data_IF_345850399112
#
_entry.id   IF_345850399112
#
_cell.length_a   1.000
_cell.length_b   1.000
_cell.length_c   1.000
_cell.angle_alpha   90.00
_cell.angle_beta   90.00
_cell.angle_gamma   90.00
#
_symmetry.space_group_name_H-M   'P 1'
#
loop_
_entity.id
_entity.type
_entity.pdbx_description
1 polymer ?
#
# COMPACT_ATOMS: atom_id res chain seq x y z
N UNK A 1 -18.36 -22.35 18.18
CA UNK A 1 -17.70 -23.67 17.88
C UNK A 1 -17.61 -24.77 19.01
N UNK A 2 -17.77 -24.09 20.20
CA UNK A 2 -17.73 -24.88 21.64
C UNK A 2 -19.04 -25.63 21.69
N UNK A 3 -20.15 -25.56 20.83
CA UNK A 3 -21.30 -26.43 20.61
C UNK A 3 -21.12 -28.08 19.71
N UNK A 4 -19.57 -27.65 19.36
CA UNK A 4 -20.07 -28.95 18.42
C UNK A 4 -19.52 -30.35 18.59
N UNK A 5 -19.25 -30.91 19.82
CA UNK A 5 -18.46 -31.60 20.11
C UNK A 5 -17.17 -31.70 19.08
N UNK A 6 -16.92 -33.16 19.71
CA UNK A 6 -15.36 -33.18 18.87
C UNK A 6 -15.55 -33.51 17.59
N UNK A 7 -15.16 -32.41 16.90
CA UNK A 7 -15.15 -32.15 15.22
C UNK A 7 -13.85 -32.37 14.67
N UNK A 8 -13.28 -32.98 13.75
CA UNK A 8 -11.75 -32.63 13.23
C UNK A 8 -12.09 -32.09 12.69
N UNK A 9 -10.89 -31.04 12.81
CA UNK A 9 -11.08 -29.43 11.86
C UNK A 9 -9.68 -29.74 10.67
N UNK A 10 -9.90 -30.03 9.36
CA UNK A 10 -9.43 -29.78 8.56
C UNK A 10 -9.28 -28.40 7.71
N UNK A 11 -7.96 -27.81 7.56
CA UNK A 11 -7.80 -26.57 7.19
C UNK A 11 -7.01 -26.78 5.71
N UNK A 12 -7.37 -26.16 4.44
CA UNK A 12 -7.03 -26.29 3.72
C UNK A 12 -6.52 -24.63 2.82
N UNK A 13 -5.42 -24.37 2.37
CA UNK A 13 -4.82 -23.03 1.80
C UNK A 13 -3.93 -23.52 0.81
N UNK A 14 -3.43 -22.46 -0.14
CA UNK A 14 -2.97 -22.46 -1.11
C UNK A 14 -2.57 -20.54 -0.38
N UNK A 15 -2.82 -19.65 0.45
CA UNK A 15 -2.27 -18.74 0.86
C UNK A 15 -2.34 -18.28 2.20
N UNK A 16 -1.45 -19.35 3.04
CA UNK A 16 -1.59 -18.62 4.41
C UNK A 16 -1.47 -17.11 4.39
N UNK A 17 -2.22 -16.95 5.66
CA UNK A 17 -2.47 -15.16 6.20
C UNK A 17 -0.89 -14.76 6.70
N UNK A 18 0.38 -15.23 6.69
CA UNK A 18 1.39 -14.83 7.04
C UNK A 18 1.68 -12.98 7.36
N UNK A 19 1.31 -12.42 6.18
CA UNK A 19 1.46 -11.03 6.31
C UNK A 19 0.27 -10.14 6.88
N UNK A 20 -0.50 -10.65 7.60
CA UNK A 20 -1.63 -10.40 8.66
C UNK A 20 -1.20 -9.98 9.58
N UNK A 21 -1.93 -8.76 10.65
CA UNK A 21 -1.64 -8.29 11.99
C UNK A 21 -1.37 -9.94 13.02
N UNK A 22 -0.24 -9.52 13.55
CA UNK A 22 0.08 -10.84 14.89
C UNK A 22 -1.82 -11.33 15.57
N UNK A 23 -2.28 -10.48 15.91
CA UNK A 23 -3.95 -10.89 16.65
C UNK A 23 -4.54 -11.50 15.60
N UNK A 24 -4.65 -11.02 14.07
CA UNK A 24 -5.20 -12.29 13.45
C UNK A 24 -4.51 -13.41 13.09
N UNK A 25 -3.09 -13.24 12.76
CA UNK A 25 -2.19 -14.78 12.81
C UNK A 25 -2.61 -15.65 13.67
N UNK A 26 -2.87 -14.70 15.13
CA UNK A 26 -3.31 -15.86 16.24
C UNK A 26 -4.59 -16.63 16.17
N UNK A 27 -5.59 -15.87 15.89
CA UNK A 27 -6.77 -16.08 15.47
C UNK A 27 -6.97 -17.44 14.65
N UNK A 28 -6.05 -17.10 13.57
CA UNK A 28 -6.25 -18.08 12.35
C UNK A 28 -5.61 -18.99 12.76
N UNK A 29 -4.32 -19.43 13.49
CA UNK A 29 -3.52 -20.46 14.43
C UNK A 29 -4.83 -21.35 14.92
N UNK A 30 -5.40 -20.32 16.10
CA UNK A 30 -6.57 -20.56 17.00
C UNK A 30 -7.52 -21.29 16.38
N UNK A 31 -8.31 -21.06 15.22
CA UNK A 31 -9.06 -21.86 14.95
C UNK A 31 -8.63 -22.94 13.78
N UNK A 32 -7.38 -23.05 13.10
CA UNK A 32 -7.03 -24.02 12.03
C UNK A 32 -6.18 -24.98 12.50
N UNK A 33 -5.38 -24.86 13.85
CA UNK A 33 -4.56 -25.52 14.29
C UNK A 33 -3.06 -24.88 13.88
N UNK A 34 -1.85 -25.55 14.11
CA UNK A 34 -0.48 -25.45 13.43
C UNK A 34 -0.50 -25.53 12.44
N UNK A 35 0.29 -25.16 11.39
CA UNK A 35 0.88 -25.94 10.00
C UNK A 35 0.90 -27.42 10.10
N UNK A 36 0.60 -28.24 9.93
CA UNK A 36 1.44 -29.77 10.02
C UNK A 36 1.92 -30.31 8.44
N UNK A 37 1.24 -29.75 7.71
CA UNK A 37 2.04 -29.52 6.14
C UNK A 37 1.83 -28.99 5.30
N UNK A 38 3.24 -28.45 4.41
CA UNK A 38 2.87 -27.50 3.25
C UNK A 38 3.86 -28.25 2.36
N UNK A 39 3.63 -27.81 0.97
CA UNK A 39 3.78 -28.12 -0.29
C UNK A 39 4.57 -27.22 -0.67
N UNK A 40 5.97 -26.52 -1.21
CA UNK A 40 6.47 -25.45 -1.52
C UNK A 40 6.08 -25.32 -2.95
N UNK A 41 6.11 -24.21 -3.69
CA UNK A 41 6.08 -23.94 -4.95
C UNK A 41 7.47 -24.45 -5.88
N UNK A 42 8.90 -24.38 -5.18
CA UNK A 42 9.67 -25.67 -5.69
C UNK A 42 9.78 -26.77 -5.78
N UNK A 43 8.99 -27.54 -4.93
CA UNK A 43 8.91 -29.14 -4.91
C UNK A 43 7.38 -29.24 -6.29
N UNK A 44 6.80 -28.17 -5.85
CA UNK A 44 5.36 -28.58 -7.28
C UNK A 44 6.33 -28.49 -8.52
N UNK A 45 6.82 -27.22 -9.18
CA UNK A 45 7.66 -27.19 -9.98
C UNK A 45 8.68 -28.22 -10.31
N UNK A 46 9.71 -28.68 -9.38
CA UNK A 46 10.42 -29.81 -9.78
C UNK A 46 10.01 -31.27 -10.03
N UNK A 47 8.23 -31.21 -9.36
CA UNK A 47 7.38 -32.32 -9.72
C UNK A 47 6.87 -32.22 -11.00
N UNK A 48 6.74 -31.24 -11.59
CA UNK A 48 6.02 -30.82 -12.96
C UNK A 48 4.82 -30.44 -12.81
N UNK A 49 4.14 -30.19 -11.56
CA UNK A 49 2.68 -30.06 -11.09
C UNK A 49 2.76 -28.46 -11.06
N UNK A 50 3.43 -27.67 -11.18
CA UNK A 50 3.20 -26.03 -11.65
C UNK A 50 4.75 -25.71 -12.89
N UNK A 51 4.26 -25.02 -13.27
CA UNK A 51 5.14 -24.37 -14.37
C UNK A 51 6.30 -23.39 -13.86
N UNK A 52 7.62 -23.49 -14.38
CA UNK A 52 8.50 -22.55 -14.00
C UNK A 52 8.19 -21.39 -14.32
N UNK A 53 7.93 -20.51 -13.48
CA UNK A 53 8.49 -18.35 -13.36
C UNK A 53 9.18 -17.93 -13.11
N UNK A 54 9.28 -16.73 -13.80
CA UNK A 54 10.31 -16.07 -13.51
C UNK A 54 9.55 -14.77 -13.21
N UNK A 55 9.52 -13.85 -12.15
CA UNK A 55 9.01 -12.16 -11.86
C UNK A 55 10.08 -11.42 -12.60
N UNK A 56 9.70 -10.28 -12.94
CA UNK A 56 10.24 -9.30 -13.88
C UNK A 56 9.44 -7.86 -13.10
N UNK A 57 10.52 -7.29 -12.54
CA UNK A 57 10.10 -5.40 -12.29
C UNK A 57 10.16 -4.69 -13.22
N UNK A 58 9.57 -4.32 -13.90
CA UNK A 58 9.56 -3.01 -14.77
C UNK A 58 9.25 -1.77 -14.43
N UNK A 59 10.49 -0.98 -14.64
CA UNK A 59 10.57 -0.13 -13.64
C UNK A 59 10.31 1.40 -14.45
N UNK A 60 9.61 2.38 -14.70
CA UNK A 60 9.30 3.46 -15.40
C UNK A 60 9.54 4.36 -14.76
N UNK A 61 9.71 6.31 -15.27
CA UNK A 61 9.77 7.07 -14.72
C UNK A 61 8.10 8.28 -14.66
N UNK A 62 8.24 8.98 -13.84
CA UNK A 62 6.99 9.27 -13.96
C UNK A 62 6.93 10.81 -15.13
N UNK A 63 6.27 10.96 -15.57
CA UNK A 63 6.10 12.51 -16.80
C UNK A 63 6.85 13.61 -16.03
N UNK A 64 6.86 14.72 -16.15
CA UNK A 64 7.80 15.58 -15.68
C UNK A 64 6.71 16.38 -15.24
N UNK A 65 5.12 16.35 -14.99
CA UNK A 65 4.02 16.96 -14.40
C UNK A 65 3.54 16.10 -13.69
N UNK A 66 4.06 15.00 -13.46
CA UNK A 66 3.87 13.58 -12.96
C UNK A 66 4.60 13.76 -11.14
N UNK A 67 5.98 13.68 -11.78
CA UNK A 67 7.15 14.15 -11.10
C UNK A 67 6.96 15.51 -10.15
N UNK A 68 6.88 16.63 -10.93
CA UNK A 68 6.68 17.51 -9.85
C UNK A 68 5.26 17.98 -9.25
N UNK A 69 4.01 16.77 -9.11
CA UNK A 69 2.97 17.08 -8.02
C UNK A 69 3.59 16.08 -7.03
N UNK A 70 4.54 14.81 -7.22
CA UNK A 70 5.48 14.11 -6.36
C UNK A 70 6.25 15.10 -5.33
N UNK A 71 7.43 15.91 -6.39
CA UNK A 71 7.78 16.91 -5.70
C UNK A 71 7.45 17.98 -4.93
N UNK A 72 6.49 18.48 -5.46
CA UNK A 72 5.68 19.67 -4.49
C UNK A 72 4.76 19.04 -3.21
N UNK A 73 4.76 17.91 -2.90
CA UNK A 73 3.74 16.80 -2.19
C UNK A 73 5.26 16.78 -1.26
N UNK A 74 5.90 15.95 -1.29
CA UNK A 74 7.08 15.50 -0.55
C UNK A 74 7.69 17.35 -0.07
N UNK A 75 8.25 18.31 -1.17
CA UNK A 75 8.79 19.30 -0.14
C UNK A 75 7.54 20.55 1.15
N UNK A 76 6.47 20.13 0.37
CA UNK A 76 5.50 19.80 1.38
C UNK A 76 5.49 19.47 2.97
N UNK A 77 5.46 18.14 2.70
CA UNK A 77 5.92 17.01 3.69
C UNK A 77 7.02 17.44 4.87
N UNK A 78 8.13 17.65 3.76
CA UNK A 78 9.38 17.90 4.41
C UNK A 78 9.45 19.56 5.41
N UNK A 79 9.00 20.34 5.00
CA UNK A 79 8.45 21.72 5.51
C UNK A 79 7.80 21.48 6.86
N UNK A 80 6.91 20.82 6.37
CA UNK A 80 5.70 20.36 7.72
C UNK A 80 6.68 19.54 8.74
N UNK A 81 7.40 18.49 8.85
CA UNK A 81 8.11 17.70 9.43
C UNK A 81 9.03 18.79 10.38
N UNK A 82 9.92 19.28 9.31
CA UNK A 82 10.81 20.38 10.11
C UNK A 82 10.06 21.41 11.41
N UNK A 83 9.09 21.95 10.92
CA UNK A 83 7.92 23.06 11.37
C UNK A 83 7.77 21.68 12.86
N UNK A 84 7.46 20.39 12.66
CA UNK A 84 7.02 19.68 13.49
C UNK A 84 8.41 19.48 14.61
N UNK A 85 8.79 19.30 14.17
CA UNK A 85 10.44 18.92 14.71
C UNK A 85 10.77 20.10 15.72
N UNK A 86 10.72 21.11 15.30
CA UNK A 86 10.99 22.74 15.97
C UNK A 86 10.24 23.01 17.15
N UNK A 87 8.64 22.65 16.90
CA UNK A 87 7.84 22.51 17.47
C UNK A 87 7.66 22.90 19.36
N UNK A 88 7.94 24.03 19.94
CA UNK A 88 7.91 23.66 20.97
C UNK A 88 6.76 23.33 22.00
N UNK A 89 5.42 23.28 21.43
CA UNK A 89 4.18 22.50 22.29
C UNK A 89 4.11 21.14 22.44
N UNK A 90 4.61 20.57 20.58
CA UNK A 90 4.88 19.36 20.53
C UNK A 90 5.81 18.95 21.57
N UNK A 91 6.36 19.02 21.95
CA UNK A 91 7.87 18.99 22.86
C UNK A 91 7.46 18.86 24.29
N UNK A 92 6.53 19.67 24.40
CA UNK A 92 5.80 19.68 25.83
C UNK A 92 5.14 18.66 26.03
N UNK A 93 4.44 18.77 24.74
CA UNK A 93 3.36 17.51 24.85
C UNK A 93 3.60 16.02 24.75
N UNK A 94 4.89 15.68 24.02
CA UNK A 94 5.59 14.33 23.98
C UNK A 94 5.80 13.99 25.10
N UNK A 95 6.93 15.30 26.20
CA UNK A 95 7.59 14.99 27.54
C UNK A 95 6.47 14.98 28.24
N UNK A 96 5.46 15.58 28.59
CA UNK A 96 4.07 15.05 29.30
C UNK A 96 3.53 14.11 29.29
N UNK A 97 3.65 13.22 27.79
CA UNK A 97 2.82 11.78 27.84
C UNK A 97 2.52 10.77 28.86
N UNK A 98 1.63 10.20 29.66
CA UNK A 98 1.69 9.87 30.60
C UNK A 98 2.23 8.35 31.04
N UNK A 99 2.16 7.85 29.60
CA UNK A 99 3.34 6.15 29.42
C UNK A 99 4.54 6.50 30.21
N UNK A 100 5.11 7.89 29.68
CA UNK A 100 6.48 8.17 30.12
C UNK A 100 6.42 7.55 31.81
N UNK A 101 5.66 8.17 32.21
CA UNK A 101 6.16 8.17 34.00
C UNK A 101 4.72 6.95 34.39
N UNK A 102 4.18 6.42 33.70
CA UNK A 102 3.18 5.52 34.70
C UNK A 102 3.31 4.08 33.69
N UNK A 103 4.51 4.24 33.79
CA UNK A 103 5.09 2.54 32.83
C UNK A 103 3.73 1.27 33.37
N UNK A 104 3.63 1.04 34.48
CA UNK A 104 3.45 -0.27 34.85
C UNK A 104 1.54 -0.30 34.53
N UNK A 105 0.57 0.62 34.20
CA UNK A 105 -0.28 1.27 33.97
C UNK A 105 -0.58 1.34 32.67
N UNK A 106 0.38 2.06 31.73
CA UNK A 106 0.56 1.79 30.42
C UNK A 106 1.10 1.11 29.50
N UNK A 107 1.58 -0.27 30.10
CA UNK A 107 2.48 -0.83 29.54
C UNK A 107 1.19 -1.76 28.30
N UNK A 108 0.83 -1.97 28.76
CA UNK A 108 -0.27 -3.10 28.07
C UNK A 108 -1.42 -2.25 27.16
N UNK A 109 -1.91 -1.47 27.60
CA UNK A 109 -2.27 -0.49 26.17
C UNK A 109 -1.40 -0.08 25.08
N UNK A 110 -0.63 -0.02 25.50
CA UNK A 110 0.79 0.84 24.62
C UNK A 110 1.35 -0.54 23.60
N UNK A 111 1.17 -1.11 24.57
CA UNK A 111 1.86 -2.66 23.21
C UNK A 111 0.76 -3.05 22.29
N UNK A 112 -0.79 -2.94 22.41
CA UNK A 112 -1.75 -2.87 21.62
C UNK A 112 -1.31 -2.70 20.60
N UNK A 113 -1.13 -1.11 20.08
CA UNK A 113 -0.34 -0.44 19.90
C UNK A 113 0.76 0.09 19.62
N UNK A 114 2.09 -0.72 19.12
CA UNK A 114 3.06 -0.67 19.18
C UNK A 114 3.93 0.28 18.42
N UNK A 115 2.96 0.81 17.18
CA UNK A 115 3.61 1.78 16.46
C UNK A 115 3.01 3.10 16.84
N UNK A 116 2.55 3.31 17.35
CA UNK A 116 1.86 4.54 18.90
C UNK A 116 3.24 4.93 19.34
N UNK A 117 3.35 3.94 20.41
CA UNK A 117 4.39 3.84 21.53
C UNK A 117 5.88 4.21 20.50
N UNK A 118 6.23 3.13 19.67
CA UNK A 118 7.35 3.54 18.69
C UNK A 118 7.43 4.89 18.67
N UNK A 119 6.69 5.41 17.83
CA UNK A 119 6.49 6.99 17.20
C UNK A 119 6.93 7.94 18.09
N UNK A 120 6.40 7.35 19.35
CA UNK A 120 6.18 8.66 20.55
C UNK A 120 7.74 8.73 21.60
N UNK A 121 8.61 7.31 21.22
CA UNK A 121 9.72 7.01 22.05
C UNK A 121 11.01 7.49 20.81
N UNK A 122 10.35 7.27 19.94
CA UNK A 122 11.68 8.52 18.78
C UNK A 122 11.53 9.51 18.46
N UNK A 123 10.35 10.24 19.08
CA UNK A 123 10.14 11.22 18.41
C UNK A 123 10.60 12.16 20.06
N UNK A 124 10.88 11.29 21.47
CA UNK A 124 11.17 11.64 22.89
C UNK A 124 13.08 11.40 22.16
N UNK A 125 13.30 10.64 21.97
CA UNK A 125 14.57 10.26 21.31
C UNK A 125 15.47 11.61 20.72
N UNK A 126 14.54 11.77 19.22
CA UNK A 126 14.94 12.93 18.25
C UNK A 126 15.39 14.02 19.35
N UNK A 127 14.44 14.20 20.08
CA UNK A 127 13.86 15.84 21.29
C UNK A 127 14.88 15.93 22.23
N UNK A 128 15.66 14.74 22.69
CA UNK A 128 16.48 14.75 23.92
C UNK A 128 15.64 14.66 24.91
N UNK A 129 14.10 14.03 25.06
CA UNK A 129 12.91 14.00 25.93
C UNK A 129 13.58 12.19 26.75
N UNK A 130 13.89 12.21 27.84
CA UNK A 130 14.20 11.01 28.40
C UNK A 130 13.13 10.58 29.03
N UNK A 131 13.33 8.70 28.55
CA UNK A 131 12.26 8.11 29.40
C UNK A 131 12.96 6.69 29.21
N UNK A 132 11.96 5.52 30.10
CA UNK A 132 12.39 4.56 30.30
C UNK A 132 13.51 3.30 29.88
N UNK A 133 14.40 2.93 30.08
CA UNK A 133 15.00 2.09 28.96
C UNK A 133 13.85 0.44 29.15
N UNK A 134 12.96 0.72 30.02
CA UNK A 134 11.95 -0.77 30.25
C UNK A 134 11.02 -0.56 29.24
N UNK A 135 10.74 0.46 28.42
CA UNK A 135 10.00 0.63 26.76
C UNK A 135 10.84 -0.04 25.89
N UNK A 136 12.25 0.08 25.95
CA UNK A 136 13.00 -1.08 24.94
C UNK A 136 12.99 -2.38 24.91
N UNK A 137 12.81 -2.98 26.64
CA UNK A 137 12.91 -4.25 26.65
C UNK A 137 10.87 -4.55 26.19
N UNK A 138 10.23 -3.69 26.53
CA UNK A 138 8.79 -3.85 26.18
C UNK A 138 8.57 -4.32 24.53
N UNK A 139 9.23 -3.51 23.87
CA UNK A 139 9.61 -3.62 22.68
C UNK A 139 10.15 -4.62 22.13
N UNK A 140 11.08 -5.25 22.67
CA UNK A 140 12.01 -6.04 22.78
C UNK A 140 12.97 -5.44 21.26
N UNK A 141 13.54 -4.51 21.86
CA UNK A 141 14.51 -3.99 20.48
C UNK A 141 15.65 -3.44 21.60
N UNK A 142 16.72 -2.89 20.73
CA UNK A 142 18.08 -2.38 21.25
C UNK A 142 18.16 -1.33 21.46
N UNK A 143 17.70 -1.18 20.18
CA UNK A 143 17.77 0.83 19.91
C UNK A 143 16.35 1.57 19.04
N UNK A 144 16.29 2.28 19.11
CA UNK A 144 14.95 3.05 18.13
C UNK A 144 15.93 3.58 16.59
N UNK A 145 15.02 3.35 15.95
CA UNK A 145 15.94 4.36 14.68
C UNK A 145 15.69 5.52 14.70
N UNK A 146 16.00 6.06 13.43
CA UNK A 146 15.61 8.11 13.49
C UNK A 146 14.19 8.39 13.13
N UNK A 147 14.10 9.24 13.44
CA UNK A 147 13.07 10.06 13.06
C UNK A 147 12.88 10.69 11.67
N UNK A 148 11.80 9.70 11.01
CA UNK A 148 11.72 9.83 9.85
C UNK A 148 9.95 10.02 9.70
N UNK A 149 9.76 10.32 8.37
CA UNK A 149 8.23 10.96 7.85
C UNK A 149 7.26 9.80 8.24
N UNK A 150 7.65 8.70 8.05
CA UNK A 150 7.03 7.89 8.58
C UNK A 150 6.63 7.69 10.36
N UNK A 151 7.63 7.55 10.94
CA UNK A 151 7.43 8.23 12.60
C UNK A 151 6.51 9.15 12.50
N UNK A 152 7.04 10.15 12.55
CA UNK A 152 6.54 11.73 11.87
C UNK A 152 4.61 11.56 12.38
N UNK A 153 4.09 10.59 10.52
CA UNK A 153 2.97 10.09 10.71
C UNK A 153 1.99 9.70 12.22
N UNK A 154 3.12 8.19 12.45
CA UNK A 154 2.23 7.67 13.49
C UNK A 154 2.18 8.48 14.79
N UNK A 155 3.50 9.72 15.29
CA UNK A 155 3.47 10.11 15.93
C UNK A 155 2.70 11.45 16.18
N UNK A 156 1.90 11.78 14.75
CA UNK A 156 0.90 13.30 14.93
C UNK A 156 -0.45 12.35 14.85
N UNK A 157 -0.65 11.11 14.26
CA UNK A 157 -1.99 10.40 14.10
C UNK A 157 -2.27 10.12 15.62
N UNK A 158 -1.87 9.81 16.67
CA UNK A 158 -1.32 9.43 18.31
C UNK A 158 -2.22 10.84 18.89
N UNK A 159 -1.26 12.36 18.85
CA UNK A 159 -2.05 13.32 19.07
C UNK A 159 -3.21 13.80 18.88
N UNK A 160 -3.39 13.31 17.88
CA UNK A 160 -4.96 14.48 16.94
C UNK A 160 -6.07 13.13 17.51
N UNK A 161 -5.81 11.60 17.35
CA UNK A 161 -6.76 10.86 17.13
C UNK A 161 -6.89 9.31 18.06
N UNK A 162 -5.76 9.01 18.12
CA UNK A 162 -5.63 7.38 18.35
C UNK A 162 -5.18 7.45 20.06
N UNK A 163 -4.45 8.18 20.50
CA UNK A 163 -3.76 8.43 21.69
C UNK A 163 -4.30 10.15 22.76
N UNK A 164 -5.16 10.68 21.99
CA UNK A 164 -5.52 12.45 22.07
C UNK A 164 -5.10 12.48 23.86
N UNK A 165 -5.81 11.36 24.35
CA UNK A 165 -5.93 12.20 25.92
C UNK A 165 -5.22 11.57 26.86
N UNK A 166 -3.87 11.41 26.24
CA UNK A 166 -2.80 11.16 27.05
C UNK A 166 -1.71 12.13 26.66
N UNK A 167 -2.04 13.00 26.10
CA UNK A 167 -0.97 14.50 25.78
C UNK A 167 -1.64 15.13 25.68
N UNK A 168 -0.75 16.53 26.95
CA UNK A 168 -1.24 17.83 27.42
C UNK A 168 -1.45 18.98 26.50
N UNK A 169 -2.25 18.41 25.43
CA UNK A 169 -2.30 19.68 24.55
C UNK A 169 -4.07 20.17 24.51
N UNK A 170 -3.75 21.45 23.98
CA UNK A 170 -4.95 22.47 23.99
C UNK A 170 -5.87 22.37 22.40
N UNK A 171 -7.07 22.26 22.78
CA UNK A 171 -8.11 21.77 21.64
C UNK A 171 -7.56 22.55 20.15
N UNK A 172 -7.24 23.81 20.39
CA UNK A 172 -6.92 25.04 19.78
C UNK A 172 -5.73 24.55 19.00
N UNK A 173 -4.84 24.21 19.44
CA UNK A 173 -3.50 23.58 18.90
C UNK A 173 -3.57 22.74 17.95
N UNK A 174 -4.65 21.64 18.59
CA UNK A 174 -4.61 20.43 17.38
C UNK A 174 -5.67 20.98 16.39
N UNK A 175 -6.43 22.19 16.40
CA UNK A 175 -7.16 22.54 14.93
C UNK A 175 -6.11 23.08 14.32
N UNK A 176 -5.88 24.08 14.91
CA UNK A 176 -4.67 24.89 13.82
C UNK A 176 -3.84 24.06 13.11
N UNK A 177 -3.11 22.55 13.87
CA UNK A 177 -2.10 21.29 12.85
C UNK A 177 -3.30 21.16 12.27
N UNK A 178 -4.31 20.35 12.73
CA UNK A 178 -5.09 20.01 11.92
C UNK A 178 -5.42 20.69 10.42
N UNK A 179 -5.48 22.15 10.46
CA UNK A 179 -5.50 22.66 9.16
C UNK A 179 -4.45 22.71 8.28
N UNK A 180 -3.51 22.89 9.14
CA UNK A 180 -2.20 23.00 7.96
C UNK A 180 -1.65 21.32 7.69
N UNK A 181 -1.82 20.38 8.30
CA UNK A 181 -1.59 19.11 7.94
C UNK A 181 -2.64 19.17 6.72
N UNK A 182 -3.83 19.63 6.40
CA UNK A 182 -4.91 19.70 5.45
C UNK A 182 -4.66 20.05 4.75
N UNK A 183 -4.18 21.31 4.82
CA UNK A 183 -3.65 22.48 3.47
C UNK A 183 -2.61 21.50 2.42
N UNK A 184 -1.97 20.98 3.23
CA UNK A 184 -0.70 20.56 2.38
C UNK A 184 -0.46 19.32 1.85
N UNK A 185 -2.21 18.87 2.13
CA UNK A 185 -2.58 17.01 2.01
C UNK A 185 -1.74 15.66 2.32
N UNK A 186 -1.69 16.03 3.97
CA UNK A 186 -1.00 15.16 5.24
C UNK A 186 -1.99 14.53 5.57
N UNK A 187 -3.42 14.90 6.12
CA UNK A 187 -4.18 14.32 6.55
C UNK A 187 -5.65 13.97 6.07
N UNK A 188 -6.34 13.15 6.09
CA UNK A 188 -7.51 12.54 5.27
C UNK A 188 -8.07 11.67 6.41
N UNK A 189 -9.58 12.31 6.15
CA UNK A 189 -10.63 11.32 6.90
C UNK A 189 -9.79 10.66 8.69
N UNK A 190 -9.16 11.83 9.02
CA UNK A 190 -8.67 11.19 10.06
C UNK A 190 -7.12 10.19 10.15
N UNK A 191 -6.86 10.34 9.07
CA UNK A 191 -6.01 9.46 8.96
C UNK A 191 -4.42 10.74 8.80
N UNK A 192 -3.47 10.54 8.90
CA UNK A 192 -1.94 11.26 9.07
C UNK A 192 -0.80 10.23 7.91
N UNK A 193 -0.54 11.16 6.74
CA UNK A 193 0.44 10.16 6.08
C UNK A 193 1.19 11.31 5.65
N UNK A 194 2.62 11.67 5.65
CA UNK A 194 3.87 11.97 5.46
C UNK A 194 4.36 11.61 3.98
N UNK A 195 4.33 10.03 4.20
CA UNK A 195 4.72 9.65 2.34
C UNK A 195 4.18 9.72 1.53
N UNK A 196 2.88 10.03 1.28
CA UNK A 196 1.95 9.94 0.28
C UNK A 196 0.84 10.51 0.58
N UNK A 197 -0.22 10.47 -0.51
CA UNK A 197 -1.28 11.06 -0.33
C UNK A 197 -1.99 10.73 -1.64
N UNK A 198 -3.67 10.35 -1.37
CA UNK A 198 -4.18 10.19 -2.15
C UNK A 198 -4.18 10.66 -3.97
N UNK A 199 -3.87 11.92 -3.99
CA UNK A 199 -4.13 12.52 -5.22
C UNK A 199 -2.68 12.09 -5.66
N UNK A 200 -1.63 12.07 -4.95
CA UNK A 200 -0.07 11.33 -5.57
C UNK A 200 -0.60 10.05 -6.06
N UNK A 201 -1.22 8.79 -5.30
CA UNK A 201 -1.37 7.53 -5.19
C UNK A 201 -1.95 7.28 -6.61
N UNK A 202 -3.08 7.90 -6.39
CA UNK A 202 -4.31 7.71 -8.10
C UNK A 202 -3.32 8.30 -9.14
N UNK A 203 -2.78 9.38 -8.78
CA UNK A 203 -1.62 10.18 -10.71
C UNK A 203 -0.51 8.77 -10.84
N UNK A 204 0.26 8.69 -9.83
CA UNK A 204 0.78 7.53 -10.11
C UNK A 204 0.15 5.95 -10.47
N UNK A 205 -0.74 5.24 -9.75
CA UNK A 205 -1.52 4.51 -10.30
C UNK A 205 -1.93 4.42 -11.27
N UNK A 206 -2.41 5.53 -12.39
CA UNK A 206 -2.98 6.06 -13.39
C UNK A 206 -1.75 6.57 -14.59
N UNK A 207 -0.62 6.08 -14.54
CA UNK A 207 0.27 7.02 -15.15
C UNK A 207 0.60 6.71 -16.34
N UNK A 208 0.76 7.83 -17.11
CA UNK A 208 1.53 7.27 -18.55
C UNK A 208 2.29 6.40 -19.15
N UNK A 209 3.31 6.57 -18.31
CA UNK A 209 4.38 5.52 -18.09
C UNK A 209 4.33 3.87 -18.15
N UNK A 210 3.54 3.90 -17.13
CA UNK A 210 2.60 2.40 -16.88
C UNK A 210 2.55 1.81 -18.62
N UNK A 211 0.90 2.56 -19.09
CA UNK A 211 1.12 2.51 -20.69
C UNK A 211 1.98 2.25 -21.80
N UNK A 212 3.22 3.17 -21.68
CA UNK A 212 4.27 2.62 -22.55
C UNK A 212 5.17 1.29 -22.11
N UNK A 213 5.31 1.54 -20.68
CA UNK A 213 5.55 -0.18 -20.39
C UNK A 213 5.30 -1.15 -21.17
N UNK A 214 3.77 -1.17 -20.65
CA UNK A 214 3.20 -2.25 -21.59
C UNK A 214 2.95 -2.82 -23.03
N UNK A 215 3.09 -1.56 -23.56
CA UNK A 215 3.21 -1.58 -25.01
C UNK A 215 4.65 -2.22 -25.04
N UNK A 216 5.84 -1.76 -24.84
CA UNK A 216 7.04 -1.96 -24.54
C UNK A 216 7.78 -3.65 -24.15
N UNK A 217 6.80 -4.26 -23.10
CA UNK A 217 6.85 -5.38 -22.67
C UNK A 217 5.83 -6.44 -23.98
N UNK A 218 4.75 -6.00 -24.58
CA UNK A 218 3.91 -6.45 -25.24
C UNK A 218 4.92 -6.94 -26.53
N UNK A 219 5.42 -5.80 -27.28
CA UNK A 219 6.36 -5.72 -28.52
C UNK A 219 7.86 -6.53 -28.35
N UNK A 220 8.31 -6.79 -27.06
CA UNK A 220 9.32 -7.37 -26.80
C UNK A 220 9.00 -8.80 -26.73
N UNK A 221 7.93 -9.32 -26.05
CA UNK A 221 7.53 -10.65 -25.98
C UNK A 221 6.85 -11.24 -27.08
N UNK A 222 6.26 -10.35 -27.72
CA UNK A 222 6.18 -10.78 -29.23
C UNK A 222 6.99 -10.74 -30.19
N UNK A 223 8.07 -9.94 -30.19
CA UNK A 223 9.40 -10.53 -31.11
C UNK A 223 10.08 -11.08 -30.71
N UNK A 224 10.24 -11.86 -29.61
CA UNK A 224 10.49 -13.06 -29.14
C UNK A 224 9.86 -14.33 -29.38
N UNK A 225 8.69 -14.36 -29.49
CA UNK A 225 7.59 -15.34 -29.28
C UNK A 225 6.98 -15.55 -30.50
N UNK A 226 6.20 -14.44 -31.21
CA UNK A 226 6.00 -14.09 -32.86
C UNK A 226 4.25 -14.89 -32.29
N UNK A 227 4.16 -15.90 -32.99
CA UNK A 227 2.38 -16.44 -33.10
C UNK A 227 2.57 -17.18 -31.77
N UNK A 228 3.66 -17.86 -30.99
CA UNK A 228 3.42 -18.42 -29.98
C UNK A 228 3.24 -17.49 -28.73
N UNK A 229 3.35 -16.12 -28.61
CA UNK A 229 2.85 -15.79 -27.23
C UNK A 229 1.62 -16.01 -27.17
N UNK A 230 1.34 -16.30 -25.79
CA UNK A 230 0.24 -16.16 -25.16
C UNK A 230 0.75 -15.20 -23.58
N UNK A 231 -0.25 -14.02 -23.75
CA UNK A 231 0.02 -13.13 -23.03
C UNK A 231 -1.08 -12.47 -22.01
N UNK A 232 -1.11 -12.45 -20.93
CA UNK A 232 -2.58 -12.05 -19.91
C UNK A 232 -1.90 -10.78 -19.52
N UNK A 233 -2.93 -9.74 -19.57
CA UNK A 233 -2.39 -8.09 -19.29
C UNK A 233 -3.65 -7.91 -18.04
N UNK A 234 -3.41 -8.21 -16.70
CA UNK A 234 -4.59 -7.58 -15.97
C UNK A 234 -4.37 -6.52 -15.37
N UNK A 235 -5.32 -5.94 -15.36
CA UNK A 235 -5.47 -4.10 -14.19
C UNK A 235 -6.70 -3.96 -13.66
N UNK A 236 -7.07 -3.32 -13.12
CA UNK A 236 -7.67 -3.37 -11.40
C UNK A 236 -8.85 -2.41 -12.26
N UNK A 237 -8.67 -1.27 -13.45
CA UNK A 237 -10.18 -0.70 -13.42
C UNK A 237 -10.30 -0.79 -15.23
N UNK A 238 -12.21 -0.62 -14.67
CA UNK A 238 -12.93 -0.35 -16.24
C UNK A 238 -13.46 0.87 -15.99
N UNK A 239 -12.87 1.81 -16.78
CA UNK A 239 -13.70 3.17 -17.62
C UNK A 239 -13.81 2.83 -17.93
N UNK A 240 -15.50 3.42 -17.85
CA UNK A 240 -16.71 3.66 -18.76
C UNK A 240 -16.92 4.44 -19.52
N UNK A 241 -16.11 5.47 -19.60
CA UNK A 241 -15.98 6.94 -20.48
C UNK A 241 -14.92 6.57 -21.46
N UNK A 242 -14.06 5.52 -21.41
CA UNK A 242 -13.46 5.26 -22.17
C UNK A 242 -13.86 4.10 -23.30
N UNK A 243 -14.90 3.49 -23.36
CA UNK A 243 -15.82 2.01 -24.01
C UNK A 243 -15.95 3.48 -25.50
N UNK A 244 -15.98 4.43 -25.61
CA UNK A 244 -16.38 5.16 -27.06
C UNK A 244 -14.92 5.20 -27.35
N UNK A 245 -13.35 5.13 -26.84
CA UNK A 245 -12.39 5.16 -27.81
C UNK A 245 -12.49 4.17 -28.28
N UNK A 246 -13.23 2.99 -28.41
CA UNK A 246 -12.47 1.79 -28.79
C UNK A 246 -13.12 1.79 -30.46
N UNK A 247 -11.93 1.59 -30.82
CA UNK A 247 -12.33 1.80 -32.92
C UNK A 247 -12.11 3.44 -32.93
N UNK A 248 -11.81 4.34 -32.30
CA UNK A 248 -11.51 5.57 -32.38
C UNK A 248 -10.64 6.19 -32.39
N UNK A 249 -9.69 6.27 -33.66
CA UNK A 249 -8.35 7.04 -33.37
C UNK A 249 -7.62 7.73 -33.20
N UNK A 250 -8.87 9.13 -32.99
CA UNK A 250 -8.57 10.33 -32.57
C UNK A 250 -8.71 10.74 -31.19
N UNK A 251 -9.03 9.21 -30.52
CA UNK A 251 -9.42 9.69 -29.25
C UNK A 251 -8.59 9.43 -27.95
N UNK A 252 -7.86 10.44 -27.61
CA UNK A 252 -6.81 10.69 -26.71
C UNK A 252 -6.69 9.06 -25.27
N UNK A 253 -6.16 8.77 -24.82
CA UNK A 253 -6.05 7.78 -24.04
C UNK A 253 -5.05 8.15 -23.17
N UNK A 254 -5.72 8.49 -21.94
CA UNK A 254 -5.40 9.71 -20.93
C UNK A 254 -4.94 8.86 -19.47
N UNK A 255 -5.76 7.58 -19.36
CA UNK A 255 -5.10 6.74 -18.40
C UNK A 255 -5.20 5.20 -18.03
N UNK A 256 -4.82 4.96 -17.24
CA UNK A 256 -4.47 3.43 -17.06
C UNK A 256 -6.42 2.87 -17.05
N UNK A 257 -6.51 1.19 -17.57
CA UNK A 257 -7.58 0.29 -17.49
C UNK A 257 -7.49 -0.38 -18.64
N UNK A 258 -8.29 -1.59 -18.44
CA UNK A 258 -8.82 -2.62 -19.79
C UNK A 258 -9.02 -1.59 -21.10
N UNK A 259 -9.83 -0.82 -21.38
CA UNK A 259 -10.50 -0.51 -22.91
C UNK A 259 -9.28 0.66 -23.27
N UNK A 260 -8.90 1.56 -22.70
CA UNK A 260 -6.90 2.09 -22.67
C UNK A 260 -5.66 1.08 -23.35
N UNK A 261 -5.85 0.03 -22.05
CA UNK A 261 -4.74 -0.75 -22.53
C UNK A 261 -4.84 -1.21 -24.08
N UNK A 262 -5.93 -1.90 -24.29
CA UNK A 262 -6.53 -2.67 -25.56
C UNK A 262 -6.30 -1.94 -26.68
N UNK A 263 -7.29 -0.37 -26.70
CA UNK A 263 -7.28 0.36 -27.63
C UNK A 263 -5.20 1.16 -27.81
N UNK A 264 -4.82 1.44 -26.82
CA UNK A 264 -3.04 1.40 -27.06
C UNK A 264 -2.82 -0.15 -28.00
N UNK A 265 -2.71 -1.21 -27.57
CA UNK A 265 -2.16 -1.83 -28.15
C UNK A 265 -2.58 -1.99 -29.46
N UNK A 266 -4.14 -2.25 -30.02
CA UNK A 266 -4.81 -2.64 -31.18
C UNK A 266 -4.25 -0.90 -32.16
N UNK A 267 -4.16 -0.15 -31.61
CA UNK A 267 -3.30 1.13 -32.52
C UNK A 267 -1.77 0.86 -33.17
N UNK A 268 -1.21 0.23 -31.88
CA UNK A 268 0.17 -0.08 -31.94
C UNK A 268 0.98 -1.03 -32.41
N UNK A 269 0.17 -2.42 -32.08
CA UNK A 269 0.42 -3.84 -32.37
C UNK A 269 -0.16 -3.95 -33.51
N UNK A 270 0.80 -4.10 -35.03
CA UNK A 270 0.24 -4.45 -36.24
C UNK A 270 0.11 -5.78 -35.86
N UNK A 271 -0.98 -6.52 -36.29
CA UNK A 271 -1.51 -8.13 -36.40
C UNK A 271 -1.76 -8.19 -35.74
N UNK A 272 -1.51 -8.03 -34.14
CA UNK A 272 -2.01 -8.95 -33.17
C UNK A 272 -3.09 -9.21 -32.77
N UNK A 273 -3.54 -10.36 -32.22
CA UNK A 273 -4.74 -10.72 -31.81
C UNK A 273 -5.21 -10.56 -30.59
N UNK A 274 -5.86 -9.56 -30.15
CA UNK A 274 -6.38 -8.84 -28.80
C UNK A 274 -7.24 -8.85 -28.85
N UNK A 275 -8.10 -9.49 -27.15
CA UNK A 275 -9.11 -10.00 -26.77
C UNK A 275 -9.08 -9.14 -25.18
N UNK A 276 -10.46 -9.02 -24.89
CA UNK A 276 -10.55 -8.29 -23.63
C UNK A 276 -11.90 -9.55 -23.04
N UNK A 277 -11.63 -9.09 -21.62
CA UNK A 277 -12.29 -10.01 -20.89
C UNK A 277 -12.87 -8.88 -19.61
N UNK A 278 -13.76 -8.38 -19.34
CA UNK A 278 -14.18 -7.83 -18.20
C UNK A 278 -15.52 -8.24 -18.17
N UNK A 279 -16.27 -7.88 -16.50
CA UNK A 279 -17.10 -8.03 -16.08
C UNK A 279 -18.37 -7.25 -16.94
N UNK A 280 -18.45 -6.59 -17.61
CA UNK A 280 -19.32 -5.80 -18.51
C UNK A 280 -19.32 -5.97 -19.87
N UNK A 281 -18.21 -6.53 -20.44
CA UNK A 281 -17.52 -6.10 -21.80
C UNK A 281 -16.77 -7.50 -22.14
N UNK A 282 -17.31 -8.31 -23.40
CA UNK A 282 -16.04 -9.20 -23.59
C UNK A 282 -15.86 -8.87 -25.31
N UNK A 283 -14.49 -8.58 -25.80
CA UNK A 283 -14.21 -8.32 -27.09
C UNK A 283 -13.34 -9.94 -27.39
N UNK A 284 -13.37 -9.72 -28.47
CA UNK A 284 -12.87 -11.30 -29.18
C UNK A 284 -12.84 -10.62 -30.87
N UNK A 285 -11.43 -11.12 -31.09
CA UNK A 285 -10.65 -11.26 -32.73
C UNK A 285 -12.15 -12.12 -33.41
N UNK A 286 -12.47 -11.27 -34.35
CA UNK A 286 -13.27 -11.77 -35.53
C UNK A 286 -13.35 -13.34 -35.69
N UNK A 287 -11.91 -14.05 -36.29
CA UNK A 287 -12.12 -15.55 -36.30
C UNK A 287 -12.11 -16.12 -34.95
N UNK A 288 -11.83 -15.53 -34.12
CA UNK A 288 -12.33 -16.29 -32.38
C UNK A 288 -14.04 -16.17 -32.24
N UNK A 289 -14.83 -15.50 -32.89
CA UNK A 289 -16.36 -16.32 -32.96
C UNK A 289 -16.64 -17.01 -32.98
N UNK A 290 -16.58 -17.46 -34.43
CA UNK A 290 -16.70 -18.37 -35.30
C UNK A 290 -16.58 -19.79 -33.86
N UNK A 291 -15.48 -19.93 -33.08
CA UNK A 291 -15.38 -21.10 -32.27
C UNK A 291 -16.11 -21.18 -31.14
N UNK A 292 -16.68 -19.95 -30.76
CA UNK A 292 -17.43 -19.98 -29.65
C UNK A 292 -18.97 -19.78 -30.15
N UNK A 293 -19.19 -20.20 -31.19
CA UNK A 293 -20.50 -20.57 -31.88
C UNK A 293 -20.75 -21.89 -31.73
#
# INVERSE_FOLDING_TARGET
MEEMGDVTVIALTATPPYDSAPGQWEKYIQMCGPIDAEITVPELVKEGSLCPHQDYVWFNYPSAEEDEQVYQFRKGADEMFRLLMEDRQLREAAASHKALFRYDEYCDPMLENPCLLSSLLIYCQACGIPFSGRWLQALDVKSLPDMDERWMGYFIQGILFDDRDNYELTDEFRAILTKELKIRGLIRQKKVNFLTNEKVEKMLAGSRGKMNSILQIAACEHAALGNELRMLILTDYIRQEYRAALGNPDRELYSMGVFPIFELLRRKGAGWRLGVLCGSVILLPDRAVDAFR
#
